data_IF_816636863895
#
_entry.id   IF_816636863895
#
_cell.length_a   1.000
_cell.length_b   1.000
_cell.length_c   1.000
_cell.angle_alpha   90.00
_cell.angle_beta   90.00
_cell.angle_gamma   90.00
#
_symmetry.space_group_name_H-M   'P 1'
#
loop_
_entity.id
_entity.type
_entity.pdbx_description
1 polymer ?
#
# COMPACT_ATOMS: atom_id res chain seq x y z
N UNK A 1 -7.70 11.79 1.15
CA UNK A 1 -7.45 11.52 -0.34
C UNK A 1 -6.22 10.31 0.02
N UNK A 2 -6.25 9.20 -0.52
CA UNK A 2 -4.73 8.19 0.18
C UNK A 2 -3.56 8.43 -0.73
N UNK A 3 -3.37 8.38 0.44
CA UNK A 3 -1.67 8.87 0.35
C UNK A 3 -1.06 6.83 0.74
N UNK A 4 -0.71 7.00 -0.63
CA UNK A 4 0.15 5.80 -1.04
C UNK A 4 1.59 4.91 -0.05
N UNK A 5 2.41 6.19 0.47
CA UNK A 5 3.86 6.18 1.18
C UNK A 5 3.18 6.20 2.88
N UNK A 6 2.30 6.98 3.18
CA UNK A 6 2.00 6.83 4.56
C UNK A 6 0.90 5.51 5.02
N UNK A 7 0.34 4.99 3.91
CA UNK A 7 0.00 3.45 3.86
C UNK A 7 1.24 2.11 4.27
N UNK A 8 1.88 2.71 3.25
CA UNK A 8 3.34 1.93 3.38
C UNK A 8 3.44 1.76 4.57
N UNK A 9 3.82 3.13 5.17
CA UNK A 9 4.86 3.28 6.19
C UNK A 9 4.12 2.78 7.41
N UNK A 10 2.58 2.95 7.83
CA UNK A 10 2.04 2.17 8.46
C UNK A 10 2.01 0.82 8.26
N UNK A 11 1.73 0.09 7.33
CA UNK A 11 1.95 -1.00 7.37
C UNK A 11 3.30 -1.81 7.78
N UNK A 12 4.45 -1.33 7.88
CA UNK A 12 5.99 -1.07 8.42
C UNK A 12 5.43 -1.46 9.72
N UNK A 13 5.08 -0.41 10.16
CA UNK A 13 5.03 -0.43 11.66
C UNK A 13 4.06 -1.24 12.53
N UNK A 14 3.36 -1.63 11.62
CA UNK A 14 2.29 -2.77 11.94
C UNK A 14 3.12 -4.64 11.67
N UNK A 15 4.63 -4.46 11.16
CA UNK A 15 4.85 -5.28 11.16
C UNK A 15 5.44 -6.20 9.59
N UNK A 16 4.87 -5.56 9.26
CA UNK A 16 5.18 -6.09 7.69
C UNK A 16 6.81 -5.74 7.05
N UNK A 17 7.30 -6.66 6.37
CA UNK A 17 8.30 -6.22 5.40
C UNK A 17 8.24 -4.85 4.60
N UNK A 18 9.60 -4.10 4.22
CA UNK A 18 9.23 -3.51 3.23
C UNK A 18 8.80 -3.61 1.91
N UNK A 19 9.03 -5.10 1.67
CA UNK A 19 8.89 -5.61 0.45
C UNK A 19 6.76 -5.88 0.26
N UNK A 20 7.15 -6.70 1.53
CA UNK A 20 5.42 -6.46 1.49
C UNK A 20 4.55 -5.34 1.54
N UNK A 21 4.95 -4.39 2.55
CA UNK A 21 4.37 -3.00 2.40
C UNK A 21 4.10 -2.33 1.28
N UNK A 22 5.28 -2.72 0.40
CA UNK A 22 5.02 -2.19 -1.45
C UNK A 22 4.27 -2.93 -1.67
N UNK A 23 4.26 -4.33 -1.65
CA UNK A 23 2.97 -5.11 -2.48
C UNK A 23 1.67 -4.58 -2.33
N UNK A 24 1.30 -4.28 -0.85
CA UNK A 24 0.30 -4.03 -0.85
C UNK A 24 -0.44 -2.89 -0.89
N UNK A 25 0.70 -2.09 -0.87
CA UNK A 25 0.04 -0.84 -1.28
C UNK A 25 -0.10 -0.65 -2.83
N UNK A 26 0.79 -1.47 -3.79
CA UNK A 26 0.57 -1.50 -4.87
C UNK A 26 -0.68 -1.89 -5.29
N UNK A 27 -1.02 -2.89 -4.73
CA UNK A 27 -2.63 -3.38 -4.51
C UNK A 27 -3.68 -2.38 -4.51
N UNK A 28 -3.56 -1.65 -3.21
CA UNK A 28 -3.86 -0.67 -3.18
C UNK A 28 -4.39 0.27 -4.40
N UNK A 29 -3.36 0.89 -4.78
CA UNK A 29 -3.59 1.60 -6.20
C UNK A 29 -4.01 1.09 -7.44
N UNK A 30 -3.60 0.17 -7.66
CA UNK A 30 -4.20 -1.23 -8.29
C UNK A 30 -6.04 -0.83 -8.25
N UNK A 31 -6.39 -0.67 -7.22
CA UNK A 31 -7.73 -1.46 -7.20
C UNK A 31 -8.35 0.00 -7.52
N UNK A 32 -8.19 1.22 -7.41
CA UNK A 32 -8.50 2.26 -7.43
C UNK A 32 -8.13 3.42 -8.94
N UNK A 33 -7.45 2.58 -9.17
CA UNK A 33 -7.28 2.66 -11.20
C UNK A 33 -7.61 1.47 -11.74
N UNK A 34 -8.17 0.74 -11.34
CA UNK A 34 -9.01 -0.41 -12.07
C UNK A 34 -10.17 0.31 -12.54
N UNK A 35 -10.42 -0.27 -13.78
CA UNK A 35 -11.91 0.44 -14.08
C UNK A 35 -12.60 -0.98 -14.68
N UNK A 36 -13.41 -1.54 -14.49
CA UNK A 36 -14.54 -3.06 -14.06
C UNK A 36 -15.73 -2.66 -15.00
#
# INVERSE_FOLDING_TARGET
MFNAISYAKQLEKAGFTQKQAEILMQCQVDMMNAHF
#
